data_IF_601587631437
#
_entry.id   IF_601587631437
#
_cell.length_a   1.000
_cell.length_b   1.000
_cell.length_c   1.000
_cell.angle_alpha   90.00
_cell.angle_beta   90.00
_cell.angle_gamma   90.00
#
_symmetry.space_group_name_H-M   'P 1'
#
loop_
_entity.id
_entity.type
_entity.pdbx_description
1 polymer ?
#
# COMPACT_ATOMS: atom_id res chain seq x y z
N UNK A 1 -4.90 19.21 2.79
CA UNK A 1 -5.38 19.02 1.70
C UNK A 1 -5.14 17.57 0.98
N UNK A 2 -5.22 16.57 2.37
CA UNK A 2 -5.60 15.22 1.99
C UNK A 2 -7.00 15.00 1.98
N UNK A 3 -7.29 14.08 1.44
CA UNK A 3 -8.79 14.01 1.24
C UNK A 3 -9.13 13.49 2.63
N UNK A 4 -10.16 13.78 3.74
CA UNK A 4 -10.51 12.71 4.97
C UNK A 4 -11.33 11.65 4.26
N UNK A 5 -11.74 10.41 4.92
CA UNK A 5 -12.45 9.15 4.86
C UNK A 5 -13.91 9.88 4.44
N UNK A 6 -14.01 10.85 5.37
CA UNK A 6 -15.37 11.12 5.62
C UNK A 6 -15.30 12.94 6.26
N UNK A 7 -16.20 13.85 6.13
CA UNK A 7 -16.15 15.10 7.35
C UNK A 7 -16.56 14.68 8.63
N UNK A 8 -17.61 13.95 8.93
CA UNK A 8 -18.04 13.69 10.21
C UNK A 8 -16.65 12.74 10.66
N UNK A 9 -16.24 13.05 11.95
CA UNK A 9 -15.61 12.03 12.37
C UNK A 9 -15.67 10.98 13.07
N UNK A 10 -17.22 10.92 13.59
CA UNK A 10 -17.27 9.76 14.14
C UNK A 10 -17.79 8.19 13.05
N UNK A 11 -16.75 7.33 12.52
CA UNK A 11 -17.13 6.74 11.90
C UNK A 11 -16.44 5.24 11.68
N UNK A 12 -16.92 4.01 11.85
CA UNK A 12 -16.20 3.01 11.75
C UNK A 12 -16.74 1.99 10.23
N UNK A 13 -16.27 1.55 9.73
CA UNK A 13 -16.12 1.01 8.52
C UNK A 13 -15.07 0.30 8.00
N UNK A 14 -14.14 0.59 7.42
CA UNK A 14 -12.29 0.25 6.88
C UNK A 14 -11.92 0.75 8.00
N UNK A 15 -11.40 2.31 7.61
CA UNK A 15 -11.27 3.30 8.72
C UNK A 15 -12.18 3.17 9.80
N UNK A 16 -11.17 3.55 11.13
CA UNK A 16 -12.16 3.28 12.41
C UNK A 16 -12.27 4.28 12.76
N UNK A 17 -11.88 5.93 12.33
CA UNK A 17 -12.17 7.00 12.71
C UNK A 17 -11.97 7.79 10.93
N UNK A 18 -13.32 9.11 10.91
CA UNK A 18 -13.54 9.47 9.40
C UNK A 18 -12.24 10.63 8.97
N UNK A 19 -11.57 10.46 9.93
CA UNK A 19 -10.30 11.87 9.07
C UNK A 19 -9.12 11.01 9.12
N UNK A 20 -8.98 9.09 9.76
CA UNK A 20 -8.36 8.82 9.11
C UNK A 20 -8.68 8.58 7.30
N UNK A 21 -7.53 8.30 6.63
CA UNK A 21 -8.20 8.03 4.96
C UNK A 21 -7.44 6.81 4.61
N UNK A 22 -8.01 6.60 3.30
CA UNK A 22 -7.24 5.71 2.73
C UNK A 22 -6.51 6.22 0.96
N UNK A 23 -5.87 4.96 0.56
CA UNK A 23 -5.72 5.07 -0.70
C UNK A 23 -6.96 5.42 -1.47
N UNK A 24 -7.82 4.74 -1.48
CA UNK A 24 -8.88 4.71 -1.89
C UNK A 24 -9.60 6.32 -2.43
N UNK A 25 -9.75 7.24 -1.11
CA UNK A 25 -10.23 8.40 -1.20
C UNK A 25 -8.48 9.32 -1.91
N UNK A 26 -7.62 9.03 -1.99
CA UNK A 26 -6.65 9.91 -3.06
C UNK A 26 -7.09 8.83 -4.43
N UNK A 27 -7.26 8.14 -4.92
CA UNK A 27 -7.90 7.63 -6.40
C UNK A 27 -9.16 8.33 -6.89
N UNK A 28 -10.29 8.47 -5.59
CA UNK A 28 -11.43 9.48 -5.76
C UNK A 28 -11.28 10.33 -6.31
N UNK A 29 -9.78 11.69 -5.49
CA UNK A 29 -10.08 12.63 -6.02
C UNK A 29 -9.31 12.50 -7.31
N UNK A 30 -8.52 11.56 -7.44
CA UNK A 30 -7.76 11.88 -8.83
C UNK A 30 -9.04 12.14 -9.93
N UNK A 31 -9.57 11.05 -10.11
CA UNK A 31 -11.32 10.82 -10.57
C UNK A 31 -12.08 12.00 -10.72
N UNK A 32 -12.40 12.54 -9.39
CA UNK A 32 -13.19 13.56 -9.31
C UNK A 32 -12.55 14.92 -10.53
N UNK A 33 -11.10 15.17 -10.12
CA UNK A 33 -10.58 16.22 -10.49
C UNK A 33 -10.55 15.71 -12.57
N UNK A 34 -10.24 14.38 -13.04
CA UNK A 34 -10.33 14.11 -13.73
C UNK A 34 -11.91 14.55 -14.76
N UNK A 35 -13.00 14.60 -14.00
CA UNK A 35 -14.25 14.88 -14.77
C UNK A 35 -14.08 16.18 -14.45
N UNK A 36 -13.77 16.85 -13.76
CA UNK A 36 -13.67 18.34 -14.07
C UNK A 36 -12.86 19.02 -15.07
N UNK A 37 -12.00 18.28 -14.79
CA UNK A 37 -10.79 18.71 -16.39
C UNK A 37 -11.73 18.39 -17.30
N UNK A 38 -12.23 17.32 -17.67
CA UNK A 38 -13.83 16.68 -18.91
C UNK A 38 -14.44 18.06 -18.89
N UNK A 39 -15.20 18.32 -18.02
CA UNK A 39 -16.38 19.34 -17.96
C UNK A 39 -15.81 21.18 -18.27
N UNK A 40 -14.78 21.58 -17.68
CA UNK A 40 -14.36 22.79 -17.80
C UNK A 40 -12.92 22.75 -18.31
N UNK A 41 -11.98 22.41 -18.67
CA UNK A 41 -10.82 22.26 -19.68
C UNK A 41 -9.76 22.73 -19.14
N UNK A 42 -10.36 22.67 -17.37
CA UNK A 42 -9.05 23.00 -16.43
C UNK A 42 -8.81 21.46 -15.41
N UNK A 43 -7.46 21.58 -16.08
CA UNK A 43 -6.53 20.18 -15.87
C UNK A 43 -5.62 20.61 -14.22
N UNK A 44 -5.87 21.38 -13.33
CA UNK A 44 -4.56 21.81 -12.54
C UNK A 44 -5.11 20.92 -11.30
N UNK A 45 -6.46 20.57 -11.24
CA UNK A 45 -6.81 19.64 -10.40
C UNK A 45 -6.39 18.47 -9.85
N UNK A 46 -6.09 17.88 -11.16
CA UNK A 46 -5.62 16.29 -11.97
C UNK A 46 -4.23 16.99 -11.41
N UNK A 47 -3.40 17.25 -11.73
CA UNK A 47 -1.85 17.87 -11.38
C UNK A 47 -1.37 17.96 -9.61
N UNK A 48 -2.91 18.41 -8.56
CA UNK A 48 -2.62 18.58 -7.70
C UNK A 48 -2.72 17.31 -7.06
N UNK A 49 -3.83 16.88 -7.21
CA UNK A 49 -4.71 15.85 -6.80
C UNK A 49 -3.60 14.71 -6.92
N UNK A 50 -2.52 14.42 -7.92
CA UNK A 50 -1.38 13.42 -7.97
C UNK A 50 -0.86 13.93 -7.05
N UNK A 51 -0.14 15.18 -7.41
CA UNK A 51 1.02 15.64 -7.07
C UNK A 51 0.46 15.16 -4.55
N UNK A 52 -0.40 15.57 -4.19
CA UNK A 52 -0.93 15.49 -3.18
C UNK A 52 -0.64 13.65 -2.43
N UNK A 53 -1.20 12.90 -3.43
CA UNK A 53 -1.14 11.64 -3.64
C UNK A 53 0.54 11.22 -3.32
N UNK A 54 1.18 11.64 -4.14
CA UNK A 54 2.74 11.51 -4.51
C UNK A 54 3.48 12.05 -2.78
N UNK A 55 3.02 13.19 -2.43
CA UNK A 55 3.69 13.99 -1.20
C UNK A 55 3.48 13.29 -0.02
N UNK A 56 2.20 12.59 0.52
CA UNK A 56 1.97 11.70 1.43
C UNK A 56 1.62 10.38 1.61
N UNK A 57 0.60 9.69 0.39
CA UNK A 57 0.51 8.50 0.84
C UNK A 57 0.95 7.41 0.06
N UNK A 58 2.00 7.71 -1.09
CA UNK A 58 3.29 6.82 -1.77
C UNK A 58 4.16 7.33 -0.90
N UNK A 59 5.41 6.36 -0.03
CA UNK A 59 6.10 6.38 0.94
C UNK A 59 7.31 7.18 0.22
N UNK A 60 8.28 8.15 0.13
CA UNK A 60 8.95 8.44 -0.16
C UNK A 60 10.55 7.41 0.13
N UNK A 61 11.67 7.77 -0.54
CA UNK A 61 13.07 6.70 -0.28
C UNK A 61 13.56 6.86 1.30
N UNK A 62 13.06 8.07 2.17
CA UNK A 62 13.08 8.36 3.41
C UNK A 62 12.60 7.25 4.35
N UNK A 63 11.10 6.92 3.82
CA UNK A 63 10.48 6.26 4.31
C UNK A 63 10.62 4.77 4.11
N UNK A 64 11.25 4.48 3.04
CA UNK A 64 11.30 2.90 2.61
C UNK A 64 13.25 2.76 3.05
N UNK A 65 13.79 2.88 3.96
CA UNK A 65 15.17 3.13 4.18
C UNK A 65 15.33 1.70 4.01
N UNK A 66 16.19 1.02 3.12
CA UNK A 66 16.87 -0.01 2.87
C UNK A 66 16.22 -0.98 1.91
N UNK A 67 15.07 -0.76 1.37
CA UNK A 67 14.61 -1.40 0.41
C UNK A 67 15.34 -2.11 -0.89
N UNK A 68 16.90 -1.15 -1.17
CA UNK A 68 17.90 -1.47 -1.84
C UNK A 68 18.38 -2.79 -1.66
N UNK A 69 18.63 -3.28 -0.29
CA UNK A 69 19.17 -4.54 0.61
C UNK A 69 17.43 -5.83 -0.01
N UNK A 70 16.63 -5.51 -0.49
CA UNK A 70 15.61 -6.62 -0.78
C UNK A 70 16.74 -7.40 -1.90
N UNK A 71 16.00 -9.14 -1.24
CA UNK A 71 16.67 -9.89 -2.13
C UNK A 71 15.35 -10.75 -1.87
N UNK A 72 15.12 -10.48 -4.23
CA UNK A 72 14.11 -11.46 -4.79
C UNK A 72 14.13 -13.00 -4.57
N UNK A 73 15.32 -13.82 -4.53
CA UNK A 73 15.10 -15.28 -4.48
C UNK A 73 14.72 -15.78 -3.01
N UNK A 74 14.84 -14.87 -2.04
CA UNK A 74 14.66 -15.00 -0.34
C UNK A 74 13.34 -13.58 -0.06
N UNK A 75 12.32 -13.56 -0.51
CA UNK A 75 11.61 -12.66 -0.48
C UNK A 75 10.77 -12.17 0.87
N UNK A 76 10.57 -12.86 1.60
CA UNK A 76 9.66 -13.01 2.85
C UNK A 76 9.87 -14.23 3.72
N UNK A 77 9.52 -14.50 5.28
CA UNK A 77 9.66 -15.63 5.58
C UNK A 77 8.41 -16.09 6.15
N UNK A 78 7.70 -17.10 5.51
CA UNK A 78 6.64 -17.40 5.80
C UNK A 78 5.88 -17.70 6.97
N UNK A 79 4.60 -17.14 7.73
CA UNK A 79 3.95 -17.37 8.76
C UNK A 79 2.39 -17.45 8.26
N UNK A 80 1.70 -18.51 8.90
CA UNK A 80 0.42 -18.94 9.05
C UNK A 80 -0.58 -17.83 9.00
N UNK A 81 -1.74 -17.98 8.27
CA UNK A 81 -2.98 -16.93 8.53
C UNK A 81 -3.85 -17.97 9.50
N UNK A 82 -4.48 -17.50 10.29
CA UNK A 82 -5.72 -18.52 11.18
C UNK A 82 -6.79 -17.62 11.32
N UNK A 83 -7.52 -18.58 11.35
CA UNK A 83 -9.05 -18.35 11.30
C UNK A 83 -10.04 -16.92 12.62
N UNK A 84 -8.96 -16.91 13.90
CA UNK A 84 -9.32 -15.85 14.49
C UNK A 84 -8.27 -15.05 15.19
N UNK A 85 -8.34 -14.19 15.66
CA UNK A 85 -7.41 -12.82 16.27
C UNK A 85 -6.97 -13.65 17.45
N UNK A 86 -7.60 -14.68 18.07
CA UNK A 86 -6.91 -14.99 19.46
C UNK A 86 -6.16 -16.37 19.04
N UNK A 87 -6.07 -16.51 17.92
CA UNK A 87 -4.25 -16.82 17.23
C UNK A 87 -3.62 -16.56 16.92
N UNK A 88 -3.32 -15.57 17.03
CA UNK A 88 -2.32 -14.67 16.87
C UNK A 88 -0.99 -14.07 17.94
N UNK A 89 -0.06 -14.28 17.93
CA UNK A 89 0.96 -13.69 17.11
C UNK A 89 1.28 -14.85 16.34
N UNK A 90 1.31 -15.11 14.91
CA UNK A 90 1.52 -16.05 14.22
C UNK A 90 3.48 -16.60 13.31
N UNK A 91 3.56 -17.76 14.46
CA UNK A 91 4.42 -17.92 14.31
C UNK A 91 5.68 -17.53 12.86
N UNK A 92 6.93 -17.47 12.62
CA UNK A 92 7.76 -16.95 11.37
C UNK A 92 8.43 -18.86 11.58
N UNK A 93 8.23 -19.04 10.20
CA UNK A 93 8.98 -20.32 9.98
C UNK A 93 9.95 -19.96 9.06
N UNK A 94 11.40 -19.72 9.62
CA UNK A 94 12.44 -19.54 9.21
C UNK A 94 13.04 -20.21 8.39
N UNK A 95 13.18 -21.38 9.14
CA UNK A 95 13.72 -22.90 8.20
C UNK A 95 13.26 -23.91 8.00
N UNK A 96 11.59 -23.94 8.15
CA UNK A 96 10.55 -24.91 8.58
C UNK A 96 9.97 -25.04 6.82
N UNK A 97 9.70 -23.49 6.20
CA UNK A 97 8.92 -23.51 4.95
C UNK A 97 9.53 -22.70 4.32
N UNK A 98 10.12 -23.05 2.89
CA UNK A 98 10.76 -22.59 1.81
C UNK A 98 10.07 -21.77 1.28
N UNK A 99 9.73 -20.67 0.93
CA UNK A 99 9.09 -19.46 0.27
C UNK A 99 9.72 -19.47 -1.65
N UNK A 100 8.98 -19.32 -2.50
CA UNK A 100 9.67 -18.72 -3.96
C UNK A 100 10.16 -17.58 -4.53
N UNK A 101 10.75 -17.25 -5.52
CA UNK A 101 11.32 -16.28 -5.98
C UNK A 101 10.43 -15.64 -6.80
N UNK A 102 10.84 -13.88 -6.21
CA UNK A 102 9.96 -12.75 -6.72
C UNK A 102 10.37 -12.18 -8.18
N UNK A 103 10.06 -12.49 -9.48
CA UNK A 103 10.24 -12.10 -10.93
C UNK A 103 10.38 -11.14 -11.03
N UNK A 104 9.61 -10.05 -10.43
CA UNK A 104 9.57 -8.90 -10.88
C UNK A 104 10.38 -7.56 -10.13
N UNK A 105 10.98 -8.30 -9.77
CA UNK A 105 11.62 -6.97 -8.40
C UNK A 105 13.01 -6.25 -9.58
N UNK A 106 13.86 -7.16 -9.85
CA UNK A 106 15.03 -7.28 -10.63
C UNK A 106 15.00 -5.91 -11.77
N UNK A 107 13.43 -6.42 -12.66
CA UNK A 107 13.10 -5.82 -13.76
C UNK A 107 12.81 -4.17 -13.50
N UNK A 108 11.34 -3.86 -12.67
CA UNK A 108 11.44 -2.93 -12.19
C UNK A 108 12.50 -1.86 -11.56
N UNK A 109 13.21 -2.83 -10.05
CA UNK A 109 14.07 -1.74 -10.00
C UNK A 109 15.50 -1.32 -11.44
N UNK A 110 15.23 -1.99 -12.55
CA UNK A 110 16.33 -1.26 -13.36
C UNK A 110 15.87 -0.51 -14.11
N UNK A 111 14.27 0.03 -13.77
CA UNK A 111 13.77 0.79 -14.59
C UNK A 111 13.72 2.09 -13.90
N UNK A 112 13.40 1.98 -12.49
CA UNK A 112 13.00 2.98 -11.27
C UNK A 112 13.87 3.14 -10.66
N UNK A 113 14.58 2.70 -9.96
CA UNK A 113 15.49 2.26 -8.76
C UNK A 113 14.53 1.45 -8.03
N UNK A 114 15.41 1.37 -6.44
CA UNK A 114 14.74 0.29 -5.28
C UNK A 114 13.48 0.19 -5.02
N UNK A 115 13.10 1.75 -4.84
CA UNK A 115 12.01 1.68 -3.97
C UNK A 115 10.32 2.06 -4.38
N UNK A 116 9.56 1.17 -3.85
CA UNK A 116 8.11 1.33 -4.76
C UNK A 116 7.36 2.40 -4.89
N UNK A 117 6.74 2.13 -5.57
CA UNK A 117 5.92 3.43 -6.30
C UNK A 117 4.29 2.63 -6.02
N UNK A 118 4.11 2.55 -5.03
CA UNK A 118 2.47 2.15 -4.46
C UNK A 118 2.39 2.99 -3.17
N UNK A 119 1.26 3.68 -3.25
CA UNK A 119 -0.06 4.52 -1.96
C UNK A 119 0.16 3.24 -0.72
N UNK A 120 0.58 3.29 0.22
CA UNK A 120 -0.09 3.04 1.74
C UNK A 120 -1.54 2.95 1.26
N UNK A 121 -2.31 1.87 2.48
CA UNK A 121 -3.53 2.22 2.10
C UNK A 121 -4.12 2.88 3.04
N UNK A 122 -3.44 2.79 4.36
CA UNK A 122 -4.10 3.61 5.54
C UNK A 122 -2.89 4.87 6.06
N UNK A 123 -3.96 6.23 6.48
CA UNK A 123 -3.12 7.12 6.71
C UNK A 123 -3.91 7.62 7.58
N UNK A 124 -3.66 8.32 9.19
CA UNK A 124 -4.18 8.78 10.11
C UNK A 124 -3.92 10.55 9.72
N UNK A 125 -4.71 11.31 8.93
CA UNK A 125 -4.63 12.74 8.25
C UNK A 125 -4.29 14.08 9.90
N UNK A 126 -4.66 13.69 10.33
CA UNK A 126 -4.47 15.07 11.79
C UNK A 126 -4.14 14.33 12.75
N UNK A 127 -3.18 12.94 12.59
CA UNK A 127 -2.05 12.26 13.87
C UNK A 127 -3.05 12.22 15.13
N UNK A 128 -4.66 12.13 15.00
CA UNK A 128 -5.20 11.22 16.14
C UNK A 128 -5.17 10.11 16.83
N UNK A 129 -4.46 9.46 16.29
CA UNK A 129 -3.41 8.40 17.33
C UNK A 129 -2.72 8.88 17.79
N UNK A 130 -1.63 9.59 17.53
CA UNK A 130 -0.23 10.37 17.96
C UNK A 130 0.72 9.43 17.74
N UNK A 131 1.18 8.29 17.05
CA UNK A 131 1.65 8.04 16.35
C UNK A 131 2.92 8.84 15.79
N UNK A 132 2.29 9.78 15.13
CA UNK A 132 3.32 10.42 14.27
C UNK A 132 3.88 12.06 15.19
N UNK A 133 3.88 13.49 14.44
CA UNK A 133 4.31 13.91 15.49
C UNK A 133 3.40 15.69 14.97
N UNK A 134 2.82 15.96 16.21
CA UNK A 134 1.99 17.35 16.17
C UNK A 134 0.21 17.11 15.35
N UNK A 135 -0.02 17.43 14.74
CA UNK A 135 -1.21 17.09 13.62
C UNK A 135 -0.66 17.16 11.80
N UNK A 136 0.76 16.29 11.71
CA UNK A 136 0.91 16.04 10.47
C UNK A 136 0.27 14.23 10.40
N UNK A 137 0.06 14.26 8.76
CA UNK A 137 -0.21 12.96 8.64
C UNK A 137 0.51 11.94 8.42
N UNK A 138 0.56 11.01 9.05
CA UNK A 138 0.77 9.43 9.69
C UNK A 138 0.38 8.11 9.28
N UNK A 139 1.77 7.57 8.59
CA UNK A 139 1.13 6.53 7.77
C UNK A 139 0.57 5.30 9.47
N UNK A 140 -0.19 4.43 9.33
CA UNK A 140 -0.94 3.32 9.83
C UNK A 140 -1.65 2.59 9.78
N UNK A 141 -1.60 1.32 10.25
CA UNK A 141 -2.21 0.34 9.33
C UNK A 141 -2.97 0.05 10.79
N UNK A 142 -4.21 -1.16 10.79
CA UNK A 142 -5.19 -1.83 11.95
C UNK A 142 -5.32 -3.30 11.23
N UNK A 143 -5.54 -3.93 10.53
CA UNK A 143 -5.64 -5.31 10.14
C UNK A 143 -4.55 -6.53 10.09
N UNK A 144 -4.74 -6.89 10.85
CA UNK A 144 -3.25 -8.07 10.93
C UNK A 144 -3.67 -9.35 11.11
N UNK A 145 -4.61 -9.83 11.73
CA UNK A 145 -4.92 -10.95 12.47
C UNK A 145 -6.28 -11.71 11.79
N UNK A 146 -6.41 -11.96 10.41
CA UNK A 146 -7.06 -13.05 9.73
C UNK A 146 -8.29 -12.54 9.46
N UNK A 147 -9.22 -13.49 9.04
CA UNK A 147 -10.52 -13.14 8.51
C UNK A 147 -11.57 -13.09 9.11
N UNK A 148 -11.47 -13.03 10.25
CA UNK A 148 -12.17 -12.90 11.63
C UNK A 148 -11.96 -11.44 12.29
N UNK A 149 -10.77 -10.82 12.28
CA UNK A 149 -10.54 -9.46 12.44
C UNK A 149 -11.30 -8.65 11.60
N UNK A 150 -12.14 -7.89 12.47
CA UNK A 150 -13.33 -6.77 12.00
C UNK A 150 -12.65 -5.65 12.01
N UNK A 151 -12.58 -4.59 11.69
CA UNK A 151 -12.67 -3.01 12.19
C UNK A 151 -13.09 -2.58 13.89
N UNK A 152 -13.82 -3.47 14.42
CA UNK A 152 -13.74 -3.17 15.86
C UNK A 152 -13.29 -4.10 17.05
N UNK A 153 -12.28 -4.84 16.21
CA UNK A 153 -11.41 -6.06 16.81
C UNK A 153 -10.07 -5.42 16.55
N UNK A 154 -9.35 -4.74 15.71
CA UNK A 154 -7.87 -4.37 15.00
C UNK A 154 -7.52 -2.96 16.38
N UNK A 155 -6.20 -3.51 16.64
CA UNK A 155 -4.91 -2.80 17.00
C UNK A 155 -4.52 -1.81 16.32
N UNK A 156 -5.05 -0.83 16.13
CA UNK A 156 -4.09 0.38 15.05
C UNK A 156 -3.02 0.81 16.01
N UNK A 157 -1.72 0.44 14.83
CA UNK A 157 -0.40 0.77 15.04
C UNK A 157 0.38 1.26 13.88
N UNK A 158 1.55 1.78 14.03
CA UNK A 158 2.35 2.69 13.20
C UNK A 158 3.09 1.76 12.30
N UNK A 159 2.82 2.20 11.01
CA UNK A 159 3.65 1.63 9.85
C UNK A 159 4.91 1.90 10.07
N UNK A 160 5.85 2.57 10.84
CA UNK A 160 7.29 2.72 11.17
C UNK A 160 7.49 2.55 12.68
N UNK A 161 7.81 1.48 12.78
CA UNK A 161 7.74 0.84 14.35
C UNK A 161 8.90 1.15 14.76
N UNK A 162 9.28 1.96 15.97
CA UNK A 162 10.58 2.67 16.61
C UNK A 162 10.22 2.07 17.85
N UNK A 163 9.04 0.87 18.41
CA UNK A 163 9.01 0.20 19.79
C UNK A 163 8.89 1.74 20.79
N UNK A 164 7.97 2.86 20.00
CA UNK A 164 8.38 3.94 20.96
C UNK A 164 6.61 4.09 21.92
N UNK A 165 5.76 3.14 21.32
CA UNK A 165 4.37 3.33 21.90
C UNK A 165 4.42 1.18 21.72
N UNK A 166 3.27 0.97 22.20
CA UNK A 166 2.88 -0.47 22.41
C UNK A 166 3.49 -1.04 23.82
N UNK A 167 3.97 -2.01 23.37
CA UNK A 167 4.73 -3.13 24.46
C UNK A 167 6.09 -2.57 24.43
N UNK A 168 7.22 -3.67 24.79
CA UNK A 168 8.34 -3.48 24.75
C UNK A 168 9.35 -3.92 23.25
N UNK A 169 8.39 -4.69 22.75
CA UNK A 169 9.24 -4.91 21.07
C UNK A 169 7.51 -3.82 20.33
N UNK A 170 7.44 -2.78 20.86
CA UNK A 170 6.34 -2.17 19.95
C UNK A 170 5.01 -2.47 19.46
N UNK A 171 4.44 -3.01 18.47
CA UNK A 171 3.22 -3.85 18.51
C UNK A 171 3.38 -5.22 17.84
N UNK A 172 4.80 -5.42 17.29
CA UNK A 172 5.29 -5.99 16.30
C UNK A 172 4.64 -7.95 17.23
N UNK A 173 4.70 -8.06 18.19
CA UNK A 173 4.90 -9.21 19.30
C UNK A 173 2.96 -9.86 19.29
N UNK A 174 2.07 -8.76 18.87
CA UNK A 174 0.69 -8.59 19.13
C UNK A 174 0.48 -9.80 17.67
N UNK A 175 1.50 -10.06 16.45
CA UNK A 175 0.95 -10.04 15.03
C UNK A 175 1.75 -11.21 14.29
N UNK A 176 2.88 -11.10 14.84
CA UNK A 176 4.18 -12.06 14.38
C UNK A 176 5.00 -12.38 15.46
N UNK A 177 5.49 -13.87 15.51
CA UNK A 177 5.83 -14.50 17.04
C UNK A 177 7.62 -14.60 16.15
N UNK A 178 8.47 -14.21 16.67
CA UNK A 178 9.67 -14.44 16.78
C UNK A 178 10.80 -14.57 17.49
N UNK A 179 11.71 -15.14 17.95
CA UNK A 179 12.88 -15.42 18.74
C UNK A 179 13.09 -13.87 19.10
N UNK A 180 13.27 -12.38 18.64
CA UNK A 180 13.91 -11.16 18.28
C UNK A 180 12.94 -10.09 17.44
N UNK A 181 12.77 -9.21 18.21
CA UNK A 181 12.18 -8.44 17.56
C UNK A 181 13.00 -6.62 17.14
N UNK A 182 13.28 -6.11 15.68
CA UNK A 182 13.57 -5.51 15.70
C UNK A 182 12.92 -4.33 14.36
N UNK A 183 13.40 -2.80 14.82
CA UNK A 183 12.59 -1.83 14.47
C UNK A 183 12.23 -1.96 13.39
N UNK A 184 11.76 -1.47 12.71
CA UNK A 184 11.37 -2.03 10.95
C UNK A 184 9.87 -0.86 10.59
N UNK A 185 9.82 -0.92 9.14
CA UNK A 185 8.67 -0.16 8.56
C UNK A 185 8.04 -1.55 7.78
N UNK A 186 6.75 -1.10 7.43
CA UNK A 186 5.92 -1.92 6.67
C UNK A 186 4.61 -1.00 5.93
N UNK A 187 4.45 -1.24 4.62
CA UNK A 187 3.34 -0.80 3.80
C UNK A 187 2.29 -1.89 3.42
N UNK A 188 1.50 -1.55 2.97
CA UNK A 188 0.42 -2.79 2.42
C UNK A 188 -0.32 -1.19 1.60
N UNK A 189 -0.67 -2.10 0.12
CA UNK A 189 -1.37 -1.24 -0.89
C UNK A 189 -3.06 -1.81 -0.79
N UNK A 190 -3.33 -1.10 -1.47
CA UNK A 190 -4.74 -1.78 -2.08
C UNK A 190 -5.10 -1.47 -3.26
N UNK A 191 -4.96 -2.70 -4.00
CA UNK A 191 -4.45 -2.40 -5.46
C UNK A 191 -5.70 -1.64 -6.33
N UNK A 192 -6.70 -1.82 -5.71
CA UNK A 192 -8.11 -1.27 -6.49
C UNK A 192 -7.78 0.34 -6.16
N UNK A 193 -7.04 1.11 -5.20
CA UNK A 193 -6.78 2.17 -5.40
C UNK A 193 -6.60 2.86 -6.73
N UNK A 194 -4.57 2.12 -6.54
CA UNK A 194 -4.13 2.53 -7.78
C UNK A 194 -4.79 2.10 -8.80
N UNK A 195 -5.68 0.86 -9.28
CA UNK A 195 -6.60 0.54 -10.14
C UNK A 195 -7.30 1.58 -10.86
N UNK A 196 -7.88 2.12 -9.86
CA UNK A 196 -8.99 3.63 -9.92
C UNK A 196 -8.40 4.71 -10.11
N UNK A 197 -6.86 4.70 -9.82
CA UNK A 197 -6.32 6.49 -9.84
C UNK A 197 -5.51 6.06 -11.28
N UNK A 198 -4.90 5.03 -12.03
CA UNK A 198 -4.72 5.07 -13.44
C UNK A 198 -5.69 4.86 -13.99
N UNK A 199 -6.76 4.37 -13.72
CA UNK A 199 -8.29 4.53 -14.87
C UNK A 199 -8.53 5.71 -15.15
N UNK A 200 -8.71 6.81 -13.65
CA UNK A 200 -9.01 8.11 -13.74
C UNK A 200 -8.23 8.89 -15.18
N UNK A 201 -6.48 8.87 -14.76
CA UNK A 201 -5.78 9.40 -15.74
C UNK A 201 -5.91 8.81 -17.23
N UNK A 202 -6.06 7.78 -17.49
CA UNK A 202 -6.97 7.16 -18.73
C UNK A 202 -7.73 8.31 -19.46
N UNK A 203 -8.63 8.11 -18.50
CA UNK A 203 -9.49 9.30 -18.93
C UNK A 203 -9.32 10.81 -19.40
N UNK A 204 -8.43 11.29 -18.27
CA UNK A 204 -8.04 12.56 -17.97
C UNK A 204 -7.21 12.87 -19.43
N UNK A 205 -6.09 11.81 -19.58
CA UNK A 205 -5.57 11.63 -21.02
C UNK A 205 -6.34 12.12 -22.28
N UNK A 206 -7.37 11.12 -22.11
CA UNK A 206 -8.00 11.24 -23.47
C UNK A 206 -9.02 12.37 -23.66
N UNK A 207 -9.54 12.84 -22.51
CA UNK A 207 -10.35 14.09 -22.72
C UNK A 207 -9.49 15.14 -22.92
N UNK A 208 -8.23 15.26 -22.07
CA UNK A 208 -7.30 16.51 -22.17
C UNK A 208 -6.93 16.76 -23.91
N UNK A 209 -6.65 15.37 -24.32
CA UNK A 209 -6.17 15.03 -25.84
C UNK A 209 -7.38 15.49 -26.92
N UNK A 210 -8.18 15.59 -26.71
CA UNK A 210 -10.14 15.92 -26.93
C UNK A 210 -10.09 17.63 -27.17
N UNK A 211 -9.69 18.29 -26.11
CA UNK A 211 -8.95 19.55 -25.71
C UNK A 211 -8.03 20.18 -26.29
N UNK A 212 -7.03 19.59 -27.28
CA UNK A 212 -5.68 20.07 -27.68
C UNK A 212 -4.98 20.22 -26.20
N UNK A 213 -4.87 19.60 -24.95
CA UNK A 213 -4.69 19.85 -23.93
C UNK A 213 -3.87 18.74 -23.14
N UNK A 214 -3.38 17.77 -23.81
CA UNK A 214 -2.97 16.85 -23.53
C UNK A 214 -1.44 16.58 -23.03
N UNK A 215 -0.50 17.92 -23.46
CA UNK A 215 1.12 17.97 -22.63
C UNK A 215 1.01 18.92 -21.09
N UNK A 216 -0.31 18.96 -20.94
CA UNK A 216 -0.38 19.31 -19.60
C UNK A 216 -0.35 18.22 -18.78
N UNK A 217 -0.59 17.06 -19.09
CA UNK A 217 -1.30 15.72 -18.44
C UNK A 217 0.19 14.70 -18.12
N UNK A 218 1.46 15.17 -19.16
CA UNK A 218 2.46 14.22 -19.39
C UNK A 218 3.05 13.94 -18.63
N UNK A 219 3.31 14.34 -17.45
CA UNK A 219 4.28 13.71 -16.42
C UNK A 219 3.27 12.92 -15.52
N UNK A 220 1.73 13.31 -14.91
CA UNK A 220 1.24 12.19 -14.40
C UNK A 220 0.73 11.26 -14.93
N UNK A 221 0.21 10.99 -16.57
CA UNK A 221 0.27 9.87 -17.29
C UNK A 221 1.75 9.29 -17.17
N UNK A 222 2.80 9.52 -17.26
CA UNK A 222 4.16 9.07 -17.00
C UNK A 222 4.14 8.14 -15.64
N UNK A 223 3.51 8.51 -14.83
CA UNK A 223 3.43 8.24 -13.03
C UNK A 223 2.57 7.28 -12.70
N UNK A 224 1.05 7.18 -13.66
CA UNK A 224 0.30 6.63 -13.18
C UNK A 224 0.77 5.54 -13.99
N UNK A 225 1.70 5.51 -15.25
CA UNK A 225 1.84 4.03 -15.80
C UNK A 225 2.93 3.63 -14.78
N UNK A 226 3.88 4.20 -14.38
CA UNK A 226 4.79 3.56 -13.31
C UNK A 226 4.43 2.72 -12.26
N UNK A 227 2.97 3.69 -11.57
CA UNK A 227 2.32 3.06 -10.75
C UNK A 227 1.79 1.27 -11.30
N UNK A 228 1.28 1.62 -12.63
CA UNK A 228 0.34 0.57 -13.16
C UNK A 228 1.93 -1.02 -13.04
N UNK A 229 2.86 -0.32 -13.65
CA UNK A 229 4.00 -1.61 -13.62
C UNK A 229 4.39 -1.95 -12.17
N UNK A 230 4.34 -1.32 -11.23
CA UNK A 230 4.53 -1.76 -9.52
C UNK A 230 3.34 -2.59 -9.22
N UNK A 231 2.19 -2.56 -9.75
CA UNK A 231 1.29 -2.98 -9.51
C UNK A 231 1.42 -4.49 -10.04
N UNK A 232 2.19 -4.77 -10.88
CA UNK A 232 2.43 -6.22 -11.31
C UNK A 232 3.14 -7.23 -10.03
N UNK A 233 3.21 -6.63 -8.81
CA UNK A 233 3.58 -7.40 -7.46
C UNK A 233 2.30 -7.39 -7.27
N UNK A 234 1.08 -7.26 -7.05
CA UNK A 234 0.06 -7.71 -6.73
C UNK A 234 -0.50 -9.25 -7.36
N UNK A 235 0.07 -9.16 -8.13
CA UNK A 235 -0.22 -10.55 -9.50
C UNK A 235 0.61 -11.85 -8.90
N UNK A 236 1.03 -11.77 -7.86
CA UNK A 236 1.77 -12.99 -7.23
C UNK A 236 0.96 -13.29 -6.30
N UNK A 237 1.25 -14.72 -5.91
CA UNK A 237 1.10 -15.17 -4.44
C UNK A 237 1.60 -15.06 -3.29
N UNK A 238 1.17 -14.60 -1.98
CA UNK A 238 1.69 -13.85 -0.86
C UNK A 238 3.40 -14.66 -0.63
N UNK A 239 3.51 -15.91 -0.63
CA UNK A 239 4.44 -16.16 -0.36
C UNK A 239 5.58 -16.72 -1.68
N UNK A 240 5.37 -16.22 -3.26
CA UNK A 240 5.40 -16.96 -4.32
C UNK A 240 5.59 -18.34 -4.32
N UNK A 241 4.36 -18.80 -3.84
CA UNK A 241 4.23 -20.29 -4.16
C UNK A 241 3.52 -20.36 -5.52
N UNK A 242 3.69 -21.51 -5.72
CA UNK A 242 3.06 -22.08 -7.09
C UNK A 242 1.37 -21.85 -6.98
N UNK A 243 1.10 -21.69 -8.39
CA UNK A 243 -0.62 -21.33 -8.70
C UNK A 243 -1.00 -23.00 -8.32
N UNK A 244 -2.06 -22.92 -7.83
CA UNK A 244 -3.12 -24.32 -7.45
C UNK A 244 -2.10 -25.48 -7.17
N UNK A 245 -0.91 -25.49 -6.46
CA UNK A 245 -0.19 -26.11 -5.49
C UNK A 245 -1.03 -27.25 -4.38
N UNK A 246 -2.20 -25.82 -3.82
CA UNK A 246 -2.68 -27.03 -2.97
C UNK A 246 -1.68 -27.41 -1.09
N UNK A 247 -0.60 -26.68 -1.46
CA UNK A 247 0.87 -26.81 -0.44
C UNK A 247 1.40 -25.77 -0.76
N UNK A 248 2.81 -25.48 0.46
CA UNK A 248 3.16 -24.69 0.58
C UNK A 248 4.51 -25.11 -0.46
N UNK A 249 4.25 -24.95 -1.95
CA UNK A 249 5.70 -25.38 -2.80
C UNK A 249 5.93 -24.53 -3.97
N UNK A 250 7.36 -23.91 -3.31
CA UNK A 250 7.91 -22.55 -3.77
C UNK A 250 7.94 -22.56 -5.75
N UNK A 251 7.25 -21.35 -5.82
CA UNK A 251 7.62 -21.29 -7.42
C UNK A 251 8.63 -20.66 -7.85
N UNK A 252 9.28 -20.26 -9.25
CA UNK A 252 9.78 -19.62 -9.77
C UNK A 252 9.31 -19.23 -11.17
N UNK A 253 10.15 -18.07 -11.08
CA UNK A 253 9.41 -17.32 -12.06
C UNK A 253 8.51 -17.25 -12.48
N UNK A 254 7.06 -16.86 -13.05
CA UNK A 254 5.61 -16.34 -12.89
C UNK A 254 4.78 -18.09 -12.52
N UNK A 255 4.77 -19.11 -12.17
CA UNK A 255 4.64 -20.36 -11.81
C UNK A 255 3.38 -19.63 -10.54
N UNK A 256 4.03 -18.70 -9.68
CA UNK A 256 3.25 -18.25 -8.74
C UNK A 256 2.37 -16.31 -9.10
N UNK A 257 2.63 -16.43 -10.18
CA UNK A 257 1.70 -15.56 -10.67
C UNK A 257 0.05 -15.77 -11.15
N UNK A 258 -0.79 -15.10 -10.58
CA UNK A 258 -2.26 -15.89 -10.84
C UNK A 258 -2.79 -14.56 -11.78
N UNK A 259 -1.89 -12.82 -12.21
CA UNK A 259 -2.72 -12.49 -12.61
C UNK A 259 -3.71 -11.84 -12.81
N UNK A 260 -4.10 -11.72 -11.10
CA UNK A 260 -5.18 -10.95 -10.67
C UNK A 260 -4.56 -9.60 -9.82
N UNK A 261 -5.92 -9.19 -9.62
CA UNK A 261 -5.20 -8.04 -8.32
C UNK A 261 -6.37 -8.05 -7.09
#
# INVERSE_FOLDING_TARGET
GIPYHSIETLIVEAPDYGHVTTSEAFSYYIWLEALYGKLTGDWSGVQTSWKVMEDWIIPDSTEQPGMAMYNPSSPATYAAEYQDPSYYPSELMFDSVRVGSDPVHNDLTSAYGPDMYLMHWLMDVDNWYGFGTGTRATFINTFQRGEQESTWETIPHPSIEEFKYGGPNGFLDLFTKDKSYSRQWRYTNAPDAEGRAIQAVYWANKWAKEQGKASTLSSVVTKAAKMGDFLRNDMFDKYFMKIGAQDKTPGNGYDSAHYLM
#
